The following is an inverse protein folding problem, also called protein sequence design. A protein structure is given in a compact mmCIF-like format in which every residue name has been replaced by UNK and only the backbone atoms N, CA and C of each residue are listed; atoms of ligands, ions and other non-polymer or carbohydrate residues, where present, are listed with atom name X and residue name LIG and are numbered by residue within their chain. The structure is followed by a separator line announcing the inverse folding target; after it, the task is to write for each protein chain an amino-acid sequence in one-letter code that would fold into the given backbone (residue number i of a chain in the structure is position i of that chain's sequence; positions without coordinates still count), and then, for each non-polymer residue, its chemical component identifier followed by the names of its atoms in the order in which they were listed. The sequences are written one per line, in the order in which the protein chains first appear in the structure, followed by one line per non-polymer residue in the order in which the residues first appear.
data_IF_011166341935
#
_entry.id   IF_011166341935
#
_cell.length_a   1.000
_cell.length_b   1.000
_cell.length_c   1.000
_cell.angle_alpha   90.00
_cell.angle_beta   90.00
_cell.angle_gamma   90.00
#
_symmetry.space_group_name_H-M   'P 1'
#
loop_
_entity.id
_entity.type
_entity.pdbx_description
1 polymer ?
#
# COMPACT_ATOMS: atom_id res chain seq x y z
N UNK A 1 -4.69 -18.57 22.30
CA UNK A 1 -4.43 -16.80 21.85
C UNK A 1 -4.17 -15.94 22.58
N UNK A 2 -4.86 -16.18 23.98
CA UNK A 2 -4.81 -15.19 24.93
C UNK A 2 -4.05 -15.66 26.45
N UNK A 3 -2.94 -16.51 26.13
CA UNK A 3 -2.43 -16.88 26.86
C UNK A 3 -1.36 -16.44 27.57
N UNK A 4 -0.84 -15.20 26.80
CA UNK A 4 0.02 -13.49 27.72
C UNK A 4 -0.93 -12.70 28.94
N UNK A 5 -1.99 -12.82 28.31
CA UNK A 5 -2.88 -11.51 28.99
C UNK A 5 -3.22 -12.12 29.96
N UNK A 6 -2.96 -11.26 31.26
CA UNK A 6 -3.08 -11.30 32.86
C UNK A 6 -2.06 -11.78 33.23
N UNK A 7 -1.08 -11.93 32.41
CA UNK A 7 0.35 -12.63 32.93
C UNK A 7 1.87 -11.64 33.16
N UNK A 8 2.22 -11.94 34.49
CA UNK A 8 3.55 -10.70 34.06
C UNK A 8 4.81 -11.66 33.76
N UNK A 9 5.81 -11.28 32.80
CA UNK A 9 6.96 -11.81 32.44
C UNK A 9 7.84 -10.97 32.75
N UNK A 10 8.99 -10.82 33.16
CA UNK A 10 10.18 -9.98 33.03
C UNK A 10 9.85 -8.66 33.40
N UNK A 11 8.79 -8.37 34.44
CA UNK A 11 8.34 -7.04 35.02
C UNK A 11 6.88 -6.74 34.27
N UNK A 12 6.81 -7.07 33.10
CA UNK A 12 5.57 -6.82 32.16
C UNK A 12 4.75 -7.12 32.41
N UNK A 13 3.39 -6.19 32.54
CA UNK A 13 2.01 -6.95 32.80
C UNK A 13 1.31 -7.51 31.57
N UNK A 14 1.00 -8.29 30.80
CA UNK A 14 0.12 -7.84 29.45
C UNK A 14 -1.33 -8.05 29.78
N UNK A 15 -1.40 -7.23 29.25
CA UNK A 15 -2.93 -6.49 29.39
C UNK A 15 -3.82 -7.12 28.48
N UNK A 16 -3.97 -6.74 27.41
CA UNK A 16 -4.74 -6.66 25.85
C UNK A 16 -3.56 -6.97 24.52
N UNK A 17 -4.59 -7.39 23.39
CA UNK A 17 -3.40 -7.43 22.15
C UNK A 17 -4.47 -5.91 21.74
N UNK A 18 -3.63 -5.23 21.37
CA UNK A 18 -3.55 -3.96 20.54
C UNK A 18 -3.49 -4.21 18.99
N UNK A 19 -3.22 -5.19 18.15
CA UNK A 19 -2.75 -5.81 17.18
C UNK A 19 -1.98 -6.69 16.62
N UNK A 20 -3.15 -7.39 15.54
CA UNK A 20 -2.72 -8.89 15.18
C UNK A 20 -1.89 -8.93 13.84
N UNK A 21 -1.15 -9.58 13.49
CA UNK A 21 -0.58 -9.46 11.98
C UNK A 21 0.15 -11.22 11.82
N UNK A 22 0.61 -11.15 10.38
CA UNK A 22 0.81 -12.40 9.88
C UNK A 22 1.73 -12.94 10.69
N UNK A 23 3.09 -12.77 11.46
CA UNK A 23 4.01 -12.75 12.12
C UNK A 23 4.13 -13.03 13.64
N UNK A 24 3.63 -11.86 14.09
CA UNK A 24 3.08 -11.25 15.85
C UNK A 24 2.40 -10.87 16.15
N UNK A 25 2.00 -10.88 17.09
CA UNK A 25 0.57 -10.17 18.19
C UNK A 25 1.70 -8.92 18.35
N UNK A 26 0.95 -8.02 18.94
CA UNK A 26 1.20 -6.65 19.63
C UNK A 26 0.20 -6.54 20.87
N UNK A 27 0.97 -6.35 21.76
CA UNK A 27 0.47 -6.53 22.89
C UNK A 27 0.13 -4.97 23.70
N UNK A 28 -0.41 -4.39 24.58
CA UNK A 28 -0.36 -3.81 25.57
C UNK A 28 0.09 -4.09 26.85
N UNK A 29 0.84 -3.56 27.50
CA UNK A 29 1.65 -3.78 28.73
C UNK A 29 1.99 -2.99 29.50
N UNK A 30 2.25 -3.32 30.76
CA UNK A 30 2.38 -2.07 32.18
C UNK A 30 3.66 -2.67 32.50
N UNK A 31 4.61 -1.88 31.86
CA UNK A 31 6.38 -1.55 32.74
C UNK A 31 6.28 -1.50 34.54
N UNK A 32 6.50 -2.71 35.06
CA UNK A 32 5.91 -2.10 36.58
C UNK A 32 7.49 -1.81 37.32
N UNK A 33 8.29 -2.14 36.85
CA UNK A 33 9.74 -1.12 36.94
C UNK A 33 9.82 0.46 37.00
N UNK A 34 9.16 0.87 35.65
CA UNK A 34 9.19 2.31 35.03
C UNK A 34 7.86 2.58 35.20
N UNK A 35 6.99 2.06 35.26
CA UNK A 35 5.67 2.72 36.08
C UNK A 35 4.91 3.67 34.44
N UNK A 36 5.17 2.64 33.56
CA UNK A 36 4.26 3.18 32.05
C UNK A 36 3.81 2.12 31.65
N UNK A 37 3.34 2.37 30.56
CA UNK A 37 2.89 1.86 29.62
C UNK A 37 3.69 1.48 28.52
N UNK A 38 3.94 0.02 28.05
CA UNK A 38 4.35 -0.32 26.53
C UNK A 38 4.06 -0.84 25.43
N UNK A 39 4.20 -1.16 24.12
CA UNK A 39 4.09 -2.35 23.38
C UNK A 39 5.04 -3.08 23.70
N UNK A 40 4.08 -4.34 23.07
CA UNK A 40 5.30 -5.23 23.20
C UNK A 40 5.07 -6.29 21.80
N UNK A 41 5.52 -6.43 21.08
CA UNK A 41 5.29 -7.20 19.73
C UNK A 41 6.12 -8.64 19.99
N UNK A 42 5.57 -9.68 20.13
CA UNK A 42 5.66 -10.85 20.23
C UNK A 42 5.74 -11.96 18.91
N UNK A 43 6.94 -12.72 18.60
CA UNK A 43 6.90 -13.57 17.46
C UNK A 43 5.26 -14.53 17.77
N UNK A 44 5.00 -14.86 16.62
CA UNK A 44 3.81 -16.17 16.45
C UNK A 44 4.79 -17.47 16.48
N UNK A 45 4.05 -18.21 17.64
CA UNK A 45 4.78 -19.35 17.87
C UNK A 45 4.91 -20.57 16.99
N UNK A 46 4.24 -20.03 16.08
CA UNK A 46 4.58 -20.65 14.38
C UNK A 46 5.53 -20.74 13.66
N UNK A 47 6.38 -19.24 14.23
CA UNK A 47 7.11 -19.05 13.31
C UNK A 47 8.74 -19.00 14.33
N UNK A 48 8.49 -18.98 15.62
CA UNK A 48 9.22 -18.93 16.61
C UNK A 48 10.05 -20.37 16.61
N UNK A 49 9.59 -21.38 16.08
CA UNK A 49 10.66 -22.34 16.08
C UNK A 49 11.69 -22.75 15.20
N UNK A 50 11.96 -21.44 14.50
CA UNK A 50 12.69 -21.30 13.13
C UNK A 50 14.08 -20.37 14.16
N UNK A 51 14.92 -20.88 14.44
CA UNK A 51 16.36 -20.15 14.94
C UNK A 51 16.69 -19.47 14.06
N UNK A 52 16.45 -19.23 12.72
CA UNK A 52 16.85 -18.13 11.76
C UNK A 52 15.68 -16.92 11.75
N UNK A 53 14.81 -17.49 12.17
CA UNK A 53 13.83 -15.90 12.23
C UNK A 53 14.02 -15.80 13.73
N UNK A 54 14.53 -16.24 14.78
CA UNK A 54 14.46 -15.64 15.77
C UNK A 54 15.59 -14.36 16.07
N UNK A 55 16.67 -14.86 15.52
CA UNK A 55 18.01 -14.29 15.42
C UNK A 55 17.64 -13.03 14.18
N UNK A 56 16.75 -13.31 13.29
CA UNK A 56 16.34 -12.10 12.25
C UNK A 56 15.67 -10.76 12.96
N UNK A 57 14.74 -11.42 13.68
CA UNK A 57 14.12 -10.80 14.19
C UNK A 57 14.69 -10.24 15.70
N UNK A 58 15.76 -10.65 16.13
CA UNK A 58 16.54 -9.51 17.50
C UNK A 58 17.65 -9.32 16.50
N UNK A 59 18.00 -8.91 15.27
CA UNK A 59 19.14 -8.23 14.21
C UNK A 59 17.92 -6.86 14.08
N UNK A 60 16.80 -7.29 13.48
CA UNK A 60 16.23 -6.26 13.28
C UNK A 60 15.75 -5.09 14.40
N UNK A 61 14.81 -6.02 15.71
CA UNK A 61 14.89 -4.84 16.81
C UNK A 61 16.06 -4.10 17.01
N UNK A 62 17.46 -4.56 17.31
CA UNK A 62 18.44 -4.26 17.80
C UNK A 62 18.88 -2.71 16.50
N UNK A 63 18.26 -3.07 15.39
CA UNK A 63 18.77 -2.07 14.52
C UNK A 63 17.68 -0.63 14.15
N UNK A 64 16.35 -1.43 14.86
CA UNK A 64 15.84 -0.03 14.70
C UNK A 64 15.68 0.46 15.49
N UNK A 65 16.40 0.14 17.08
CA UNK A 65 16.81 0.45 18.47
C UNK A 65 17.61 2.05 18.15
N UNK A 66 18.49 1.79 16.80
CA UNK A 66 18.88 2.89 16.92
C UNK A 66 18.42 4.18 15.99
N UNK A 67 17.26 4.01 15.66
CA UNK A 67 16.43 5.27 15.23
C UNK A 67 15.19 5.46 16.25
N UNK A 68 16.00 7.25 16.90
CA UNK A 68 15.29 7.61 18.22
C UNK A 68 14.97 8.93 17.07
N UNK A 69 14.15 8.91 17.05
CA UNK A 69 13.35 10.36 16.80
C UNK A 69 11.83 10.60 17.03
N UNK A 70 11.40 11.32 16.91
CA UNK A 70 10.07 11.71 17.77
C UNK A 70 8.63 11.36 16.67
N UNK A 71 9.23 11.19 15.24
CA UNK A 71 8.07 10.23 14.34
C UNK A 71 8.13 8.84 14.27
N UNK A 72 9.31 8.06 15.05
CA UNK A 72 9.30 6.87 14.90
C UNK A 72 9.11 6.36 16.34
N UNK A 73 8.66 5.01 16.28
CA UNK A 73 8.24 3.70 18.01
C UNK A 73 9.19 3.79 18.30
N UNK A 74 9.80 4.46 19.38
CA UNK A 74 11.03 3.96 19.93
C UNK A 74 11.19 2.21 20.00
N UNK A 75 11.87 0.91 20.19
CA UNK A 75 12.17 0.44 20.48
C UNK A 75 13.08 0.29 21.98
N UNK A 76 12.24 -0.34 23.02
CA UNK A 76 13.05 0.15 24.08
C UNK A 76 13.80 -1.11 24.99
N UNK A 77 13.29 -2.07 24.83
CA UNK A 77 14.03 -3.40 24.76
C UNK A 77 13.85 -4.79 24.54
N UNK A 78 14.44 -5.96 24.48
CA UNK A 78 13.92 -7.26 24.16
C UNK A 78 13.89 -8.13 25.39
N UNK A 79 12.83 -8.79 25.44
CA UNK A 79 12.60 -9.54 26.26
C UNK A 79 12.02 -10.98 25.67
N UNK A 80 12.92 -12.26 26.95
CA UNK A 80 12.05 -13.39 26.52
C UNK A 80 10.84 -13.68 27.39
N UNK A 81 10.55 -14.49 26.22
CA UNK A 81 8.83 -15.04 26.61
C UNK A 81 8.97 -16.50 26.07
N UNK A 82 8.90 -17.37 27.28
CA UNK A 82 9.53 -19.15 27.04
C UNK A 82 10.23 -19.34 25.94
N UNK A 83 9.96 -19.89 24.70
CA UNK A 83 10.62 -20.43 23.93
C UNK A 83 10.90 -18.93 22.65
N UNK A 84 10.19 -17.87 22.88
CA UNK A 84 9.46 -16.99 21.92
C UNK A 84 10.33 -15.15 22.62
N UNK A 85 10.81 -14.52 21.65
CA UNK A 85 11.03 -13.17 22.38
C UNK A 85 10.15 -12.16 21.64
N UNK A 86 9.63 -11.03 23.04
CA UNK A 86 9.12 -10.00 22.63
C UNK A 86 10.04 -8.42 22.22
N UNK A 87 10.01 -7.78 21.36
CA UNK A 87 9.91 -6.69 21.33
C UNK A 87 9.46 -5.83 22.15
N UNK A 88 9.56 -5.42 23.47
CA UNK A 88 9.36 -3.81 24.43
C UNK A 88 9.42 -2.29 22.89
N UNK A 89 8.46 -2.01 23.26
CA UNK A 89 8.28 -0.04 22.21
C UNK A 89 7.60 0.21 22.57
N UNK A 90 8.05 1.15 22.56
CA UNK A 90 6.47 2.80 23.17
C UNK A 90 5.81 2.72 22.78
N UNK A 91 4.37 2.73 23.67
CA UNK A 91 2.94 2.42 23.51
C UNK A 91 2.76 3.77 23.26
N UNK A 92 1.96 3.64 22.41
CA UNK A 92 1.34 5.32 21.44
C UNK A 92 -0.47 5.28 21.88
N UNK A 93 -0.66 6.19 22.62
CA UNK A 93 -1.99 5.97 22.71
C UNK A 93 -2.33 7.16 21.65
N UNK A 94 -3.14 6.79 20.42
CA UNK A 94 -3.30 7.39 19.51
C UNK A 94 -4.10 6.01 18.44
N UNK A 95 -4.84 6.51 17.61
CA UNK A 95 -5.15 5.58 16.08
C UNK A 95 -4.38 5.72 14.67
N UNK A 96 -4.46 4.40 13.72
CA UNK A 96 -3.86 4.40 13.31
C UNK A 96 -4.08 5.54 11.87
N UNK A 97 -3.52 5.97 10.96
CA UNK A 97 -4.06 6.57 9.58
C UNK A 97 -4.84 5.56 9.03
N UNK A 98 -5.11 4.30 8.92
CA UNK A 98 -5.92 3.32 8.66
C UNK A 98 -7.55 3.66 9.23
N UNK A 99 -7.16 3.34 10.41
CA UNK A 99 -8.44 3.55 11.39
C UNK A 99 -9.15 5.31 11.12
N UNK A 100 -8.32 6.09 11.11
CA UNK A 100 -8.38 7.54 10.77
C UNK A 100 -9.14 7.45 9.76
N UNK A 101 -8.66 7.11 8.55
CA UNK A 101 -9.21 7.01 6.95
C UNK A 101 -10.84 6.26 7.26
N UNK A 102 -11.05 5.12 7.85
CA UNK A 102 -12.43 4.64 7.84
C UNK A 102 -13.14 5.57 8.29
N UNK A 103 -12.67 6.14 9.41
CA UNK A 103 -13.74 6.83 10.37
C UNK A 103 -14.39 8.59 9.24
N UNK A 104 -13.18 8.98 8.97
CA UNK A 104 -13.43 9.96 7.57
C UNK A 104 -13.76 10.22 6.35
N UNK A 105 -13.81 8.79 5.98
CA UNK A 105 -13.34 8.52 4.12
C UNK A 105 -12.00 9.16 3.83
N UNK A 106 -11.51 10.59 3.94
CA UNK A 106 -10.79 11.38 3.54
C UNK A 106 -10.32 12.28 4.36
N UNK A 107 -8.99 12.82 4.05
CA UNK A 107 -8.40 14.13 4.90
C UNK A 107 -8.75 15.28 3.72
N UNK A 108 -8.60 16.56 4.91
CA UNK A 108 -8.79 17.66 4.27
C UNK A 108 -7.38 17.73 3.89
N UNK A 109 -6.65 18.90 2.97
CA UNK A 109 -5.37 19.45 2.29
C UNK A 109 -5.04 19.78 3.81
N UNK A 110 -4.45 20.09 4.52
CA UNK A 110 -4.04 20.87 5.67
C UNK A 110 -3.66 19.70 6.53
N UNK A 111 -4.88 18.90 7.32
CA UNK A 111 -4.31 17.41 8.11
C UNK A 111 -3.51 16.65 7.21
N UNK A 112 -3.67 16.56 5.74
CA UNK A 112 -2.68 15.47 5.15
C UNK A 112 -1.51 16.29 5.24
N UNK A 113 -1.27 17.53 5.18
CA UNK A 113 0.09 18.24 4.79
C UNK A 113 0.96 18.28 6.00
N UNK A 114 0.14 17.78 7.38
CA UNK A 114 0.38 17.77 8.99
C UNK A 114 0.76 16.65 8.73
N UNK A 115 0.39 15.76 8.31
CA UNK A 115 0.94 14.05 9.05
C UNK A 115 1.83 13.75 7.86
N UNK A 116 1.30 14.28 6.68
CA UNK A 116 2.65 13.83 5.76
C UNK A 116 4.21 14.11 5.93
N UNK A 117 3.96 15.51 5.81
CA UNK A 117 5.50 16.30 6.87
C UNK A 117 6.21 15.43 7.97
N UNK A 118 5.38 15.16 8.91
CA UNK A 118 5.68 14.10 9.96
C UNK A 118 6.07 12.95 9.87
N UNK A 119 5.68 12.16 9.03
CA UNK A 119 5.96 10.87 8.13
C UNK A 119 6.88 11.05 7.65
N UNK A 120 7.30 11.76 6.88
CA UNK A 120 8.52 12.28 5.95
C UNK A 120 9.89 12.40 6.51
N UNK A 121 9.58 13.38 7.92
CA UNK A 121 10.68 13.72 8.82
C UNK A 121 11.17 12.24 9.38
N UNK A 122 10.43 11.25 10.22
CA UNK A 122 10.75 10.50 10.27
C UNK A 122 11.56 8.95 9.56
N UNK A 123 10.88 9.15 8.51
CA UNK A 123 11.49 7.81 6.96
C UNK A 123 13.04 8.86 6.94
N UNK A 124 12.79 10.47 6.91
CA UNK A 124 14.42 10.66 6.25
C UNK A 124 15.38 10.60 7.45
N UNK A 125 14.90 10.48 8.45
CA UNK A 125 16.00 10.06 9.41
C UNK A 125 16.36 8.69 9.37
N UNK A 126 15.61 7.67 8.95
CA UNK A 126 15.64 6.50 9.58
C UNK A 126 16.35 6.19 7.69
N UNK A 127 16.10 6.94 6.66
CA UNK A 127 17.51 7.33 5.42
C UNK A 127 18.75 7.29 5.59
N UNK A 128 18.82 8.29 6.46
CA UNK A 128 20.06 8.73 6.21
C UNK A 128 20.92 8.22 7.14
N UNK A 129 20.41 7.12 8.13
CA UNK A 129 21.22 5.53 9.05
C UNK A 129 20.85 4.60 7.53
N UNK A 130 21.08 4.66 6.53
CA UNK A 130 20.73 3.70 5.39
C UNK A 130 19.65 2.54 5.91
N UNK A 131 18.75 2.88 6.63
CA UNK A 131 17.44 2.13 7.15
C UNK A 131 16.14 2.07 6.07
N UNK A 132 15.70 1.07 4.99
CA UNK A 132 14.37 1.68 4.37
C UNK A 132 12.97 0.89 5.16
N UNK A 133 12.55 1.47 5.37
CA UNK A 133 10.95 0.64 5.93
C UNK A 133 10.40 -0.36 4.92
N UNK A 134 10.30 0.00 4.06
CA UNK A 134 9.83 -1.44 3.00
C UNK A 134 8.17 -1.26 3.28
N UNK A 135 7.64 -0.97 3.90
CA UNK A 135 6.43 -1.42 4.65
C UNK A 135 5.58 -0.12 4.93
N UNK A 136 5.96 0.64 4.45
CA UNK A 136 4.89 1.93 4.05
C UNK A 136 3.44 2.02 3.96
N UNK A 137 2.65 2.26 4.76
CA UNK A 137 0.39 2.29 4.65
C UNK A 137 0.40 2.85 5.66
N UNK A 138 -0.85 3.44 5.96
CA UNK A 138 -1.99 4.20 7.02
C UNK A 138 -1.75 3.45 8.26
N UNK A 139 -1.88 1.60 7.64
CA UNK A 139 -1.69 0.73 9.33
C UNK A 139 -0.48 1.29 10.10
N UNK A 140 0.60 1.39 9.37
CA UNK A 140 2.13 1.85 9.82
C UNK A 140 2.34 3.34 10.19
N UNK A 141 0.91 4.02 10.33
CA UNK A 141 1.34 5.07 10.74
C UNK A 141 0.59 5.65 11.76
N UNK A 142 0.80 5.87 12.87
CA UNK A 142 0.28 6.31 13.83
C UNK A 142 0.46 7.66 14.18
N UNK A 143 -0.96 8.07 14.91
CA UNK A 143 -1.38 9.53 14.91
C UNK A 143 -2.22 9.43 16.66
N UNK A 144 -1.15 10.00 17.55
CA UNK A 144 -1.04 10.64 18.96
C UNK A 144 -2.64 11.43 18.78
N UNK A 145 -3.38 11.30 20.50
CA UNK A 145 -4.24 12.38 20.43
C UNK A 145 -3.78 14.03 20.41
N UNK A 146 -2.37 14.20 20.50
CA UNK A 146 -2.15 15.56 20.88
C UNK A 146 -1.49 15.86 19.26
N UNK A 147 -1.85 15.04 18.39
CA UNK A 147 -1.49 15.18 16.51
C UNK A 147 0.18 15.06 16.04
N UNK A 148 1.03 14.27 17.26
CA UNK A 148 2.03 13.55 16.74
C UNK A 148 2.31 12.63 16.21
N UNK A 149 2.84 12.15 14.95
CA UNK A 149 2.41 11.17 14.05
C UNK A 149 3.88 10.22 14.43
N UNK A 150 3.90 9.16 14.30
CA UNK A 150 4.74 7.90 14.66
C UNK A 150 4.46 6.76 13.62
N UNK A 151 5.99 5.98 12.85
CA UNK A 151 6.05 5.16 12.40
C UNK A 151 6.48 4.11 12.73
N UNK A 152 5.47 2.84 12.62
CA UNK A 152 5.10 1.82 13.40
C UNK A 152 6.13 0.94 12.32
N UNK A 153 6.64 -0.16 12.62
CA UNK A 153 7.28 -1.55 12.40
C UNK A 153 8.14 -1.20 10.69
N UNK A 154 9.45 -0.77 11.22
CA UNK A 154 10.45 -0.35 10.59
C UNK A 154 10.77 -2.47 9.98
N UNK A 155 10.41 -2.65 8.74
CA UNK A 155 11.19 -3.76 8.18
C UNK A 155 11.13 -5.26 9.24
N UNK A 156 10.62 -5.74 10.00
CA UNK A 156 10.98 -7.03 10.80
C UNK A 156 10.20 -7.78 10.16
N UNK A 157 9.44 -7.30 9.28
CA UNK A 157 8.42 -8.79 8.99
C UNK A 157 8.94 -8.91 7.37
N UNK A 158 9.42 -8.19 6.59
CA UNK A 158 9.58 -8.57 5.46
C UNK A 158 10.66 -9.04 5.42
N UNK A 159 11.92 -9.25 5.91
CA UNK A 159 12.90 -10.04 6.05
C UNK A 159 12.84 -11.56 5.83
N UNK A 160 12.26 -11.83 6.58
CA UNK A 160 11.64 -12.86 6.09
C UNK A 160 10.57 -13.45 5.40
N UNK A 161 10.59 -12.89 4.25
CA UNK A 161 9.99 -13.35 2.92
C UNK A 161 10.86 -13.05 1.80
N UNK A 162 11.92 -12.58 1.96
CA UNK A 162 13.01 -12.62 0.96
C UNK A 162 13.65 -14.03 0.97
N UNK A 163 13.55 -15.16 1.44
CA UNK A 163 14.16 -15.93 1.62
C UNK A 163 13.18 -16.99 1.14
N UNK A 164 12.24 -16.67 0.76
CA UNK A 164 11.02 -18.02 -0.07
C UNK A 164 10.19 -17.34 -0.97
N UNK A 165 10.34 -18.15 -1.96
CA UNK A 165 9.16 -17.84 -3.57
C UNK A 165 7.82 -17.96 -3.10
N UNK A 166 7.86 -18.82 -1.87
CA UNK A 166 6.09 -19.32 -1.55
C UNK A 166 6.18 -18.49 -0.85
N UNK A 167 5.70 -17.18 0.31
CA UNK A 167 4.90 -16.89 0.96
C UNK A 167 3.52 -17.06 0.68
N UNK A 168 2.77 -17.60 1.56
CA UNK A 168 1.41 -18.40 1.01
C UNK A 168 0.79 -16.37 0.91
N UNK A 169 -0.12 -16.54 -0.19
CA UNK A 169 -1.11 -15.47 -0.67
C UNK A 169 -1.73 -14.78 0.49
N UNK A 170 -2.02 -15.34 1.66
CA UNK A 170 -2.89 -14.84 2.75
C UNK A 170 -1.80 -13.91 3.40
N UNK A 171 -0.65 -13.41 3.46
CA UNK A 171 -0.09 -12.24 4.02
C UNK A 171 -0.11 -11.12 2.89
N UNK A 172 -0.40 -11.01 1.44
CA UNK A 172 0.01 -9.95 0.56
C UNK A 172 -1.42 -9.23 0.80
N UNK A 173 -2.52 -9.44 1.37
CA UNK A 173 -3.61 -8.64 1.66
C UNK A 173 -3.54 -7.45 2.23
N UNK A 174 -4.10 -6.34 1.81
CA UNK A 174 -3.59 -5.22 2.34
C UNK A 174 -2.86 -4.27 2.06
N UNK A 175 -1.05 -4.85 1.36
CA UNK A 175 0.26 -4.41 1.42
C UNK A 175 0.17 -3.86 -0.09
N UNK A 176 -0.44 -5.10 -0.84
CA UNK A 176 -0.30 -4.72 -2.40
C UNK A 176 -0.61 -3.71 -2.96
N UNK A 177 -1.34 -2.75 -1.85
CA UNK A 177 -1.97 -1.37 -2.43
C UNK A 177 -0.88 -0.41 -2.33
N UNK A 178 0.41 -0.62 -1.46
CA UNK A 178 1.37 0.61 -1.17
C UNK A 178 2.84 -0.18 -1.81
N UNK A 179 2.73 -1.12 -2.76
CA UNK A 179 4.25 -1.97 -2.92
C UNK A 179 4.96 -1.19 -4.05
N UNK A 180 5.85 -0.97 -3.99
CA UNK A 180 6.39 -0.25 -4.99
C UNK A 180 7.23 -1.13 -6.38
N UNK A 181 6.91 -0.81 -7.53
CA UNK A 181 7.52 -2.11 -8.82
C UNK A 181 8.54 -2.59 -8.30
N UNK A 182 9.80 -2.27 -7.89
CA UNK A 182 10.88 -2.51 -7.80
C UNK A 182 11.09 -4.13 -6.82
N UNK A 183 9.50 -3.92 -5.13
CA UNK A 183 9.55 -4.82 -4.33
C UNK A 183 8.80 -5.57 -5.23
N UNK A 184 7.50 -5.09 -6.13
CA UNK A 184 6.68 -6.42 -6.56
C UNK A 184 8.00 -7.43 -7.65
N UNK A 185 8.89 -6.84 -8.40
CA UNK A 185 9.81 -7.76 -9.48
C UNK A 185 11.12 -8.33 -8.49
N UNK A 186 11.27 -7.69 -6.78
CA UNK A 186 12.17 -8.53 -6.36
C UNK A 186 13.39 -7.99 -6.72
N UNK A 187 13.74 -6.69 -6.98
CA UNK A 187 14.73 -5.82 -7.13
C UNK A 187 15.18 -5.41 -5.82
N UNK A 188 16.31 -4.53 -5.96
CA UNK A 188 16.88 -3.57 -4.96
C UNK A 188 16.03 -3.05 -4.26
N UNK A 189 15.88 -2.90 -3.23
CA UNK A 189 15.73 -2.12 -2.34
C UNK A 189 15.91 -0.90 -2.18
N UNK A 190 15.43 0.67 -1.92
CA UNK A 190 16.17 1.36 -1.81
C UNK A 190 15.16 2.91 -0.96
N UNK A 191 15.59 3.75 -0.46
CA UNK A 191 14.36 4.55 0.29
C UNK A 191 13.72 5.12 -0.97
N UNK A 192 13.79 4.90 -1.94
CA UNK A 192 13.30 5.41 -3.31
C UNK A 192 11.56 4.22 -2.96
N UNK A 193 11.99 3.42 -2.72
CA UNK A 193 10.93 2.61 -2.46
C UNK A 193 10.02 2.63 -1.54
N UNK A 194 10.13 3.67 -0.16
CA UNK A 194 9.11 4.03 0.43
C UNK A 194 8.62 5.68 0.16
N UNK A 195 9.33 6.15 -0.93
CA UNK A 195 8.45 7.30 -1.42
C UNK A 195 7.78 6.94 -2.53
N UNK A 196 7.55 5.55 -3.11
CA UNK A 196 6.80 5.23 -3.65
C UNK A 196 5.41 4.92 -2.87
N UNK A 197 5.63 4.08 -1.33
CA UNK A 197 4.51 3.91 -0.41
C UNK A 197 4.08 4.88 0.01
N UNK A 198 4.99 6.22 0.78
CA UNK A 198 4.08 7.17 0.97
C UNK A 198 3.23 7.84 0.23
N UNK A 199 3.69 8.13 -1.12
CA UNK A 199 3.20 8.72 -2.28
C UNK A 199 1.94 8.30 -2.16
N UNK A 200 1.24 7.11 -2.09
CA UNK A 200 0.97 5.76 -2.17
C UNK A 200 -0.51 6.13 -1.00
N UNK A 201 0.47 6.36 -0.02
CA UNK A 201 -0.90 6.72 1.34
C UNK A 201 -1.13 8.35 1.03
N UNK A 202 -0.22 8.87 0.42
CA UNK A 202 -0.56 10.04 0.35
C UNK A 202 -2.02 10.78 -0.28
N UNK A 203 -1.78 9.84 -1.73
CA UNK A 203 -3.31 10.16 -2.52
C UNK A 203 -4.30 8.91 -2.15
N UNK A 204 -4.32 8.25 -0.82
CA UNK A 204 -5.36 7.65 -0.22
C UNK A 204 -5.78 8.43 0.95
N UNK A 205 -4.90 9.31 1.54
CA UNK A 205 -5.54 10.24 2.54
C UNK A 205 -6.25 11.34 1.93
N UNK A 206 -6.23 11.90 0.56
CA UNK A 206 -7.21 12.72 0.27
C UNK A 206 -8.21 12.56 -0.89
N UNK A 207 -8.10 11.14 -1.28
CA UNK A 207 -8.87 10.81 -2.02
C UNK A 207 -9.97 9.39 -1.19
N UNK A 208 -9.44 8.71 -0.06
CA UNK A 208 -10.30 7.70 0.70
C UNK A 208 -9.88 6.69 -0.23
N UNK A 209 -9.25 6.42 -0.97
CA UNK A 209 -8.50 4.73 -1.80
C UNK A 209 -7.07 5.46 -2.30
N UNK A 210 -6.35 3.82 -2.18
CA UNK A 210 -5.47 4.05 -2.86
C UNK A 210 -5.17 4.22 -4.44
N UNK A 211 -4.19 4.05 -4.57
CA UNK A 211 -4.12 4.95 -6.34
C UNK A 211 -4.25 3.69 -7.45
N UNK A 212 -4.74 2.46 -6.85
CA UNK A 212 -4.65 1.13 -7.26
C UNK A 212 -5.71 0.41 -6.90
N UNK A 213 -7.28 0.55 -6.78
CA UNK A 213 -8.39 -0.21 -5.95
C UNK A 213 -8.64 -1.15 -6.89
N UNK A 214 -8.41 -1.73 -6.60
CA UNK A 214 -8.94 -3.14 -7.55
C UNK A 214 -9.42 -4.70 -7.07
N UNK A 215 -10.04 -5.33 -8.13
CA UNK A 215 -10.52 -6.61 -7.01
C UNK A 215 -9.74 -7.31 -6.58
N UNK A 216 -9.00 -8.01 -7.45
CA UNK A 216 -7.81 -9.16 -6.36
C UNK A 216 -6.22 -8.16 -6.40
N UNK A 217 -5.38 -9.16 -5.79
CA UNK A 217 -3.92 -8.43 -5.66
C UNK A 217 -3.29 -8.58 -6.70
N UNK A 218 -3.63 -9.44 -7.34
CA UNK A 218 -2.67 -9.75 -8.77
C UNK A 218 -3.26 -8.58 -9.44
N UNK A 219 -4.39 -8.32 -10.11
CA UNK A 219 -4.45 -6.64 -10.81
C UNK A 219 -4.08 -5.66 -10.15
N UNK A 220 -3.66 -5.19 -8.57
CA UNK A 220 -3.31 -4.21 -8.35
C UNK A 220 -1.86 -4.51 -7.90
N UNK A 221 -1.11 -4.98 -8.20
CA UNK A 221 0.22 -6.08 -8.13
C UNK A 221 0.63 -5.52 -9.94
N UNK A 222 -0.07 -5.81 -10.80
CA UNK A 222 -0.20 -5.31 -12.38
C UNK A 222 -0.01 -3.84 -12.82
N UNK A 223 -1.33 -3.26 -11.83
CA UNK A 223 -1.14 -1.93 -12.13
C UNK A 223 -0.41 -1.04 -11.57
N UNK A 224 0.17 -1.67 -10.37
CA UNK A 224 1.66 -0.78 -9.36
C UNK A 224 3.02 -0.68 -10.52
N UNK A 225 2.90 -1.76 -11.72
CA UNK A 225 4.00 -1.95 -12.63
C UNK A 225 4.38 -1.49 -13.59
N UNK A 226 2.31 -1.08 -14.93
CA UNK A 226 2.28 -0.68 -15.68
C UNK A 226 1.14 0.34 -15.94
N UNK A 227 0.26 0.41 -15.21
CA UNK A 227 -0.79 1.54 -15.26
C UNK A 227 -0.55 2.61 -14.44
N UNK A 228 -1.17 3.98 -14.84
CA UNK A 228 -1.26 5.36 -14.30
C UNK A 228 -2.34 5.39 -13.72
N UNK A 229 -2.64 5.93 -12.14
CA UNK A 229 -3.21 6.10 -11.38
C UNK A 229 -4.24 6.94 -12.16
N UNK A 230 -5.30 7.06 -11.52
CA UNK A 230 -6.62 8.39 -11.89
C UNK A 230 -6.11 9.60 -11.43
N UNK A 231 -5.84 10.17 -12.06
CA UNK A 231 -5.20 12.00 -11.75
C UNK A 231 -5.89 12.24 -10.32
N UNK A 232 -5.48 12.97 -9.40
CA UNK A 232 -6.03 13.39 -8.26
C UNK A 232 -7.04 14.43 -8.21
N UNK A 233 -7.47 15.24 -9.36
CA UNK A 233 -8.40 16.23 -9.82
C UNK A 233 -9.68 15.72 -10.09
N UNK A 234 -9.82 14.46 -10.78
CA UNK A 234 -10.58 13.37 -10.88
C UNK A 234 -11.58 13.62 -9.92
N UNK A 235 -11.29 13.59 -8.17
CA UNK A 235 -11.10 13.75 -7.06
C UNK A 235 -11.47 14.37 -6.13
N UNK A 236 -10.40 15.39 -6.21
CA UNK A 236 -10.21 16.42 -5.95
C UNK A 236 -10.22 18.08 -6.24
N UNK A 237 -11.08 18.53 -6.84
CA UNK A 237 -10.67 20.06 -7.40
C UNK A 237 -10.07 21.19 -7.00
N UNK A 238 -9.97 21.11 -5.40
CA UNK A 238 -9.39 21.96 -4.51
C UNK A 238 -8.16 21.70 -3.57
N UNK A 239 -7.45 20.70 -4.72
CA UNK A 239 -5.62 20.30 -4.29
C UNK A 239 -4.86 21.25 -4.86
N UNK A 240 -3.70 22.06 -4.07
CA UNK A 240 -2.62 22.54 -4.60
C UNK A 240 -2.04 21.75 -5.84
N UNK A 241 -1.77 22.33 -7.01
CA UNK A 241 -1.06 21.73 -8.19
C UNK A 241 -0.05 21.20 -7.73
N UNK A 242 0.67 21.95 -6.97
CA UNK A 242 2.23 21.40 -6.28
C UNK A 242 2.06 20.30 -5.40
N UNK A 243 0.90 19.94 -5.03
CA UNK A 243 0.68 18.77 -4.18
C UNK A 243 0.11 17.64 -5.33
N UNK A 244 -0.47 17.84 -6.11
CA UNK A 244 -0.75 16.74 -7.24
C UNK A 244 0.94 16.28 -7.78
N UNK A 245 1.28 17.49 -8.39
CA UNK A 245 2.56 17.04 -8.76
C UNK A 245 3.92 16.21 -7.64
N UNK A 246 3.74 16.92 -6.05
CA UNK A 246 4.33 16.02 -5.02
C UNK A 246 4.02 13.95 -5.40
N UNK A 247 2.58 14.09 -5.48
CA UNK A 247 1.88 12.70 -5.27
C UNK A 247 2.51 12.05 -6.68
N UNK A 248 2.54 12.57 -7.96
CA UNK A 248 2.75 12.37 -9.80
C UNK A 248 4.13 11.96 -9.08
N UNK A 249 5.41 12.65 -8.81
CA UNK A 249 6.26 12.45 -9.03
C UNK A 249 6.69 11.35 -7.74
N UNK A 250 6.07 10.77 -7.23
CA UNK A 250 6.15 10.27 -5.86
C UNK A 250 6.19 8.44 -6.50
N UNK A 251 4.84 8.61 -7.33
CA UNK A 251 4.74 7.63 -8.27
C UNK A 251 5.03 6.94 -9.55
N UNK A 252 6.27 7.61 -9.48
CA UNK A 252 6.70 7.37 -10.80
C UNK A 252 7.32 6.01 -10.68
N UNK A 253 7.38 5.12 -12.08
CA UNK A 253 7.39 3.50 -11.78
C UNK A 253 8.63 3.46 -11.60
N UNK A 254 9.77 4.15 -12.14
CA UNK A 254 11.17 3.85 -11.94
C UNK A 254 11.60 4.84 -10.93
N UNK A 255 12.43 4.23 -9.94
CA UNK A 255 12.98 4.76 -8.61
C UNK A 255 13.57 6.21 -8.81
N UNK A 256 14.85 6.06 -10.32
CA UNK A 256 15.35 7.39 -10.88
C UNK A 256 14.69 8.54 -10.79
N UNK A 257 12.85 8.51 -11.19
CA UNK A 257 12.51 9.55 -12.03
C UNK A 257 11.53 10.00 -10.44
N UNK A 258 11.86 9.47 -9.54
CA UNK A 258 10.83 9.50 -8.23
C UNK A 258 12.04 11.30 -7.30
N UNK A 259 11.50 11.78 -6.80
CA UNK A 259 12.28 12.67 -5.60
C UNK A 259 13.31 12.16 -5.04
N UNK A 260 14.21 12.36 -4.99
CA UNK A 260 15.72 12.80 -4.49
C UNK A 260 15.59 12.00 -2.72
N UNK A 261 14.73 12.45 -2.22
CA UNK A 261 14.83 12.01 -0.79
C UNK A 261 13.96 12.49 -0.16
N UNK A 262 13.34 12.21 0.91
CA UNK A 262 12.16 12.50 1.60
C UNK A 262 12.23 14.59 1.99
N UNK A 263 13.67 14.37 2.22
CA UNK A 263 13.83 16.10 2.37
C UNK A 263 13.75 16.92 1.26
N UNK A 264 13.37 16.15 -0.09
CA UNK A 264 13.26 16.78 -1.12
C UNK A 264 11.42 17.05 -1.51
N UNK A 265 10.89 16.51 -0.72
CA UNK A 265 9.85 15.78 -0.50
C UNK A 265 8.75 16.94 0.48
N UNK A 266 9.69 17.04 1.84
CA UNK A 266 9.83 17.97 2.70
C UNK A 266 9.73 19.25 2.12
N UNK A 267 10.70 19.88 1.91
CA UNK A 267 10.81 21.39 1.22
C UNK A 267 10.00 21.67 0.38
N UNK A 268 9.28 20.61 -0.85
CA UNK A 268 8.13 21.12 -1.60
C UNK A 268 7.12 21.15 -0.91
N UNK A 269 6.91 20.26 0.46
CA UNK A 269 5.92 20.10 0.72
C UNK A 269 5.74 21.49 1.62
N UNK A 270 6.12 22.16 2.45
CA UNK A 270 6.50 23.24 3.01
C UNK A 270 6.38 24.35 2.42
N UNK A 271 7.02 24.23 0.98
CA UNK A 271 6.31 25.73 0.10
C UNK A 271 5.01 25.63 -0.44
N UNK A 272 4.09 25.04 -0.36
CA UNK A 272 2.43 24.70 -0.99
C UNK A 272 1.82 25.60 0.93
N UNK A 273 1.18 26.67 0.47
CA UNK A 273 0.48 27.68 1.26
C UNK A 273 -0.24 26.80 1.72
N UNK A 274 -0.41 26.63 3.35
CA UNK A 274 -1.38 26.56 3.92
C UNK A 274 -2.97 27.20 4.06
N UNK A 275 -4.03 27.06 2.82
CA UNK A 275 -5.12 27.36 2.93
C UNK A 275 -5.83 27.12 3.99
N UNK A 276 -6.11 28.61 4.63
CA UNK A 276 -7.25 28.17 5.73
C UNK A 276 -8.24 28.34 4.79
N UNK A 277 -9.16 26.67 4.76
CA UNK A 277 -10.28 26.46 4.10
C UNK A 277 -11.29 26.81 5.31
N UNK A 278 -11.92 27.75 5.22
CA UNK A 278 -13.40 27.80 6.43
C UNK A 278 -14.17 26.58 6.36
N UNK A 279 -14.45 26.43 7.32
CA UNK A 279 -14.59 24.89 8.01
C UNK A 279 -16.32 24.73 7.50
N UNK A 280 -17.05 25.66 6.45
CA UNK A 280 -18.13 25.62 6.04
C UNK A 280 -18.05 24.93 4.21
N UNK A 281 -17.34 23.94 4.52
CA UNK A 281 -17.52 23.36 3.22
C UNK A 281 -17.24 21.86 3.32
N UNK A 282 -18.72 21.69 4.18
CA UNK A 282 -18.64 20.35 4.14
C UNK A 282 -19.47 19.39 2.68
N UNK A 283 -18.51 19.08 1.90
CA UNK A 283 -18.69 18.50 0.26
C UNK A 283 -20.18 17.39 0.44
N UNK A 284 -20.64 17.60 0.07
CA UNK A 284 -22.24 17.00 -0.39
C UNK A 284 -21.70 15.61 -0.37
N UNK A 285 -22.04 14.90 0.41
CA UNK A 285 -21.67 13.22 0.36
C UNK A 285 -22.60 12.19 -1.01
N UNK A 286 -21.65 12.79 -2.17
CA UNK A 286 -21.97 12.33 -3.15
C UNK A 286 -21.81 10.14 -2.99
N UNK A 287 -23.08 9.71 -2.99
CA UNK A 287 -23.39 8.68 -2.19
C UNK A 287 -22.79 7.34 -3.07
N UNK A 288 -22.19 6.42 -2.16
CA UNK A 288 -21.90 5.37 -2.57
C UNK A 288 -22.49 4.79 -4.03
N UNK A 289 -23.81 5.29 -4.53
CA UNK A 289 -24.60 5.38 -5.56
C UNK A 289 -23.92 5.71 -6.83
N UNK A 290 -23.14 6.83 -6.41
CA UNK A 290 -22.85 7.89 -8.16
C UNK A 290 -21.05 7.03 -8.36
N UNK A 291 -20.84 6.59 -7.50
CA UNK A 291 -19.80 5.35 -7.97
C UNK A 291 -20.06 3.86 -8.49
N UNK A 292 -21.02 3.83 -8.34
CA UNK A 292 -21.34 2.58 -8.97
C UNK A 292 -22.82 3.02 -10.48
N UNK A 293 -22.42 4.32 -10.46
CA UNK A 293 -23.43 4.69 -11.57
C UNK A 293 -22.17 4.92 -12.64
N UNK A 294 -20.84 5.64 -12.27
CA UNK A 294 -20.09 5.81 -12.81
C UNK A 294 -19.13 4.21 -13.46
N UNK A 295 -19.04 3.23 -12.40
CA UNK A 295 -18.76 2.13 -12.68
C UNK A 295 -19.68 1.15 -13.83
N UNK A 296 -21.12 1.20 -13.67
CA UNK A 296 -21.92 0.76 -14.64
C UNK A 296 -21.48 1.49 -15.88
N UNK A 297 -21.38 2.98 -16.33
CA UNK A 297 -21.11 3.04 -17.29
C UNK A 297 -20.35 2.59 -17.68
N UNK A 298 -18.75 2.39 -16.93
CA UNK A 298 -17.06 2.03 -17.81
C UNK A 298 -17.64 0.49 -18.41
N UNK A 299 -18.53 -0.20 -17.64
CA UNK A 299 -18.62 -1.81 -18.30
C UNK A 299 -19.92 -1.70 -18.76
N UNK A 300 -20.97 -1.02 -19.13
CA UNK A 300 -21.24 -0.13 -20.14
C UNK A 300 -20.93 -0.36 -21.85
N UNK A 301 -20.00 0.78 -21.74
CA UNK A 301 -19.18 1.21 -22.87
C UNK A 301 -18.08 -0.17 -23.15
N UNK A 302 -17.59 -0.63 -22.34
CA UNK A 302 -16.92 -2.23 -23.39
C UNK A 302 -17.94 -2.69 -23.46
N UNK A 303 -19.28 -2.94 -22.63
CA UNK A 303 -19.83 -3.90 -23.84
C UNK A 303 -20.36 -3.64 -25.09
N UNK A 304 -20.39 -2.20 -25.55
CA UNK A 304 -20.70 -1.90 -27.00
C UNK A 304 -19.60 -1.97 -27.50
N UNK A 305 -18.41 -1.74 -26.67
CA UNK A 305 -17.17 -1.72 -27.74
C UNK A 305 -16.81 -3.34 -28.08
N UNK A 306 -17.33 -4.63 -27.22
CA UNK A 306 -17.06 -5.65 -27.85
C UNK A 306 -17.96 -5.93 -28.82
N UNK A 307 -19.35 -5.38 -28.43
CA UNK A 307 -20.43 -6.23 -29.91
C UNK A 307 -19.73 -5.32 -30.99
N UNK A 308 -19.64 -3.98 -31.08
CA UNK A 308 -19.16 -3.70 -32.40
C UNK A 308 -18.05 -4.63 -33.16
N UNK A 309 -17.01 -4.89 -32.21
CA UNK A 309 -16.01 -5.45 -32.99
C UNK A 309 -16.36 -7.07 -33.21
N UNK A 310 -17.13 -7.92 -32.61
CA UNK A 310 -17.85 -8.63 -32.93
C UNK A 310 -19.13 -8.37 -34.36
N UNK A 311 -19.65 -6.84 -34.52
CA UNK A 311 -19.94 -6.68 -35.62
C UNK A 311 -19.06 -6.59 -36.93
N UNK A 312 -18.23 -5.62 -36.58
CA UNK A 312 -17.25 -5.79 -37.80
C UNK A 312 -16.44 -6.94 -38.03
N UNK A 313 -16.12 -8.15 -37.18
CA UNK A 313 -16.06 -9.10 -37.48
C UNK A 313 -17.00 -10.07 -38.45
N UNK A 314 -18.41 -10.00 -38.42
CA UNK A 314 -19.46 -10.92 -38.78
C UNK A 314 -19.84 -10.51 -40.15
N UNK A 315 -19.45 -8.66 -40.49
CA UNK A 315 -19.37 -8.08 -41.54
C UNK A 315 -18.08 -8.19 -42.62
N UNK A 316 -17.42 -8.42 -41.95
CA UNK A 316 -15.90 -8.79 -42.60
C UNK A 316 -16.21 -10.28 -43.27
N UNK A 317 -16.86 -10.87 -42.64
CA UNK A 317 -16.91 -12.79 -43.28
C UNK A 317 -18.25 -13.02 -43.78
N UNK A 318 -18.77 -11.91 -44.21
CA UNK A 318 -20.07 -12.01 -45.04
C UNK A 318 -19.41 -11.58 -46.30
N UNK A 319 -18.81 -10.45 -46.13
CA UNK A 319 -18.51 -10.12 -47.40
C UNK A 319 -16.74 -10.86 -48.41
N UNK A 320 -16.24 -11.52 -47.48
CA UNK A 320 -15.17 -12.11 -47.59
C UNK A 320 -16.53 -13.65 -48.65
N UNK A 321 -17.23 -13.87 -47.87
CA UNK A 321 -18.08 -15.07 -48.77
C UNK A 321 -18.89 -14.53 -49.91
N UNK A 322 -19.20 -13.51 -50.22
CA UNK A 322 -19.75 -13.02 -51.17
C UNK A 322 -18.53 -13.19 -52.59
N UNK A 323 -17.63 -12.65 -52.38
CA UNK A 323 -16.31 -12.81 -53.06
C UNK A 323 -16.04 -13.69 -53.55
N UNK A 324 -16.09 -15.06 -53.00
CA UNK A 324 -15.64 -16.39 -53.42
C UNK A 324 -16.99 -16.86 -53.92
N UNK A 325 -18.18 -16.37 -53.93
CA UNK A 325 -18.92 -17.31 -55.07
C UNK A 325 -19.66 -16.97 -56.46
N UNK A 326 -18.56 -15.82 -56.77
CA UNK A 326 -18.55 -14.55 -58.23
C UNK A 326 -17.86 -15.81 -59.02
N UNK A 327 -17.27 -16.71 -58.69
CA UNK A 327 -16.32 -17.67 -60.00
C UNK A 327 -16.46 -18.77 -60.38
N UNK A 328 -17.67 -19.61 -60.83
CA UNK A 328 -17.60 -20.57 -61.68
C UNK A 328 -18.24 -19.95 -63.16
N UNK A 329 -17.25 -20.01 -64.07
CA UNK A 329 -18.25 -20.03 -65.27
C UNK A 329 -18.13 -21.55 -66.00
N UNK A 330 -19.40 -22.08 -66.54
CA UNK A 330 -19.38 -23.38 -67.05
C UNK A 330 -18.44 -23.34 -68.35
N UNK A 331 -17.18 -24.55 -68.43
CA UNK A 331 -16.88 -24.36 -69.51
C UNK A 331 -17.65 -26.32 -69.98
N UNK A 332 -18.31 -25.85 -70.94
CA UNK A 332 -19.00 -26.91 -71.95
C UNK A 332 -17.88 -26.99 -72.67
N UNK A 333 -17.37 -28.53 -72.78
CA UNK A 333 -16.78 -28.89 -73.98
C UNK A 333 -17.39 -30.76 -74.37
N UNK A 334 -18.15 -30.95 -75.30
CA UNK A 334 -18.61 -32.03 -75.95
C UNK A 334 -17.43 -33.12 -76.57
N UNK A 335 -18.48 -34.51 -76.69
CA UNK A 335 -18.05 -35.92 -77.10
C UNK A 335 -17.60 -35.47 -78.37
N UNK A 336 -16.38 -36.46 -78.58
CA UNK A 336 -16.47 -37.14 -79.80
C UNK A 336 -15.34 -38.18 -79.52
N UNK A 337 -16.20 -39.82 -80.13
CA UNK A 337 -15.56 -40.88 -79.97
C UNK A 337 -15.23 -41.24 -81.45
N UNK A 338 -14.02 -42.60 -81.01
CA UNK A 338 -13.54 -43.12 -82.39
C UNK A 338 -11.87 -43.04 -81.90
N UNK A 339 -11.41 -44.72 -81.78
CA UNK A 339 -10.81 -45.66 -82.45
C UNK A 339 -9.87 -45.96 -81.90
N UNK A 340 -9.51 -47.07 -81.75
CA UNK A 340 -8.73 -48.73 -81.55
C UNK A 340 -7.77 -48.19 -80.33
#
# INVERSE_FOLDING_TARGET
MNELIGKTIDGFNFISIIGEGGMAFVYKAYDQKLDRFVAIKVIHPRISHSLISLQRFKKEARNQAKLLHPNIIAVLDLIKISSSVGIVMEYVEGESLSQLLKRCSRLDFAKTKEILRQALAGLNFAHSFGFVHRDIKPSNIIIRKDGVVKIADFGIAKSFSDSRPNSTASNIIGTAYYMSPEQIKGEHLSHHSDIYSIGCTAYEMVTGYPPFYLPNDFKVLQAHLMDVHAPLENWRSDLPQAFISLVNDSLQKQPRDRPKSCEVLIKRLDSIPSLNFSPNYLPQYESKAAIRKAKSNYVFLKIILILLTILICFLVVKNVKITHFGKEEPTNKQLNPFSR
#
